data_IF_293297820413
#
_entry.id   IF_293297820413
#
_cell.length_a   1.000
_cell.length_b   1.000
_cell.length_c   1.000
_cell.angle_alpha   90.00
_cell.angle_beta   90.00
_cell.angle_gamma   90.00
#
_symmetry.space_group_name_H-M   'P 1'
#
loop_
_entity.id
_entity.type
_entity.pdbx_description
1 polymer ?
#
# COMPACT_ATOMS: atom_id res chain seq x y z
N UNK A 1 -3.44 -22.26 4.34
CA UNK A 1 -2.30 -21.47 5.63
C UNK A 1 -3.51 -20.24 5.39
N UNK A 2 -4.67 -20.21 6.36
CA UNK A 2 -5.59 -19.15 6.05
C UNK A 2 -5.70 -18.49 7.62
N UNK A 3 -5.23 -18.45 8.73
CA UNK A 3 -5.00 -18.23 10.13
C UNK A 3 -4.32 -17.32 10.63
N UNK A 4 -3.34 -17.00 9.96
CA UNK A 4 -2.59 -16.19 10.44
C UNK A 4 -2.80 -14.93 9.80
N UNK A 5 -3.79 -14.35 9.16
CA UNK A 5 -4.09 -13.17 8.47
C UNK A 5 -5.36 -12.17 9.47
N UNK A 6 -5.85 -13.20 10.82
CA UNK A 6 -6.75 -12.74 11.70
C UNK A 6 -6.30 -11.63 13.05
N UNK A 7 -4.93 -12.20 13.17
CA UNK A 7 -4.52 -11.54 13.99
C UNK A 7 -3.27 -10.58 14.03
N UNK A 8 -3.13 -10.19 12.58
CA UNK A 8 -1.82 -9.49 12.33
C UNK A 8 -2.47 -8.06 12.43
N UNK A 9 -2.74 -6.95 13.35
CA UNK A 9 -2.99 -5.36 12.83
C UNK A 9 -1.76 -4.48 12.05
N UNK A 10 -0.87 -5.35 12.28
CA UNK A 10 0.48 -5.06 11.43
C UNK A 10 0.66 -5.68 10.31
N UNK A 11 1.38 -4.71 9.14
CA UNK A 11 1.54 -6.00 8.03
C UNK A 11 3.39 -5.60 7.60
N UNK A 12 4.63 -5.86 8.13
CA UNK A 12 6.07 -5.73 7.92
C UNK A 12 6.08 -5.73 6.22
N UNK A 13 6.39 -5.06 5.50
CA UNK A 13 6.74 -5.00 4.14
C UNK A 13 8.37 -4.22 4.33
N UNK A 14 9.21 -5.47 3.28
CA UNK A 14 10.12 -4.65 2.23
C UNK A 14 10.06 -3.91 1.21
N UNK A 15 11.07 -2.70 1.38
CA UNK A 15 10.65 -2.30 -0.13
C UNK A 15 11.55 -1.56 -0.71
N UNK A 16 11.96 -1.80 -2.28
CA UNK A 16 13.63 -1.33 -2.73
C UNK A 16 12.49 -0.38 -3.89
N UNK A 17 11.56 0.25 -3.60
CA UNK A 17 11.25 1.21 -4.80
C UNK A 17 10.62 0.77 -5.94
N UNK A 18 11.10 -0.64 -6.17
CA UNK A 18 10.47 -0.96 -7.66
C UNK A 18 9.59 -2.26 -7.31
N UNK A 19 9.78 -2.87 -6.82
CA UNK A 19 8.54 -4.27 -7.03
C UNK A 19 6.99 -3.91 -6.34
N UNK A 20 6.36 -4.07 -7.29
CA UNK A 20 4.96 -3.85 -7.46
C UNK A 20 4.08 -4.86 -6.83
N UNK A 21 5.17 -5.97 -6.80
CA UNK A 21 4.51 -6.94 -5.72
C UNK A 21 4.66 -6.58 -4.29
N UNK A 22 5.52 -5.96 -3.74
CA UNK A 22 5.62 -5.38 -2.60
C UNK A 22 4.37 -4.06 -2.35
N UNK A 23 4.09 -3.02 -3.46
CA UNK A 23 3.29 -2.38 -3.15
C UNK A 23 1.63 -3.10 -3.09
N UNK A 24 1.37 -4.17 -4.02
CA UNK A 24 0.53 -4.75 -4.01
C UNK A 24 0.18 -5.23 -2.06
N UNK A 25 0.98 -5.85 -1.74
CA UNK A 25 0.86 -6.26 -0.22
C UNK A 25 0.36 -4.86 0.27
N UNK A 26 1.09 -3.98 0.23
CA UNK A 26 0.74 -3.14 1.17
C UNK A 26 -1.00 -2.54 0.89
N UNK A 27 -1.10 -2.28 -0.39
CA UNK A 27 -2.59 -2.34 -1.02
C UNK A 27 -3.62 -3.17 -0.36
N UNK A 28 -3.25 -4.43 -0.34
CA UNK A 28 -4.57 -5.64 0.08
C UNK A 28 -3.81 -5.10 1.65
N UNK A 29 -3.30 -5.20 2.21
CA UNK A 29 -3.35 -4.95 4.10
C UNK A 29 -4.62 -3.66 3.90
N UNK A 30 -4.28 -2.29 3.39
CA UNK A 30 -5.20 -1.52 3.33
C UNK A 30 -6.18 -1.71 2.90
N UNK A 31 -7.29 -2.56 2.09
CA UNK A 31 -8.36 -3.00 2.08
C UNK A 31 -8.73 -3.69 3.13
N UNK A 32 -8.32 -4.87 3.86
CA UNK A 32 -8.26 -5.51 5.03
C UNK A 32 -8.77 -4.47 6.50
N UNK A 33 -8.40 -2.98 6.25
CA UNK A 33 -8.52 -1.95 7.10
C UNK A 33 -6.70 -2.65 7.84
N UNK A 34 -5.82 -2.69 7.19
CA UNK A 34 -4.89 -3.03 8.20
C UNK A 34 -3.69 -2.51 8.49
N UNK A 35 -2.78 -2.03 8.90
CA UNK A 35 -1.67 -1.33 8.94
C UNK A 35 -0.55 -2.04 8.23
N UNK A 36 0.59 -0.86 7.78
CA UNK A 36 1.82 -2.14 7.70
C UNK A 36 2.73 -0.43 7.94
N UNK A 37 3.67 -1.54 8.29
CA UNK A 37 5.23 -0.61 8.31
C UNK A 37 6.15 -0.89 7.36
N UNK A 38 6.80 -0.44 6.23
CA UNK A 38 7.85 -0.41 5.41
C UNK A 38 8.70 0.01 5.56
N UNK A 39 9.85 -0.73 4.70
CA UNK A 39 11.28 -0.53 5.13
C UNK A 39 11.53 -0.14 3.63
N UNK A 40 11.81 1.62 3.22
CA UNK A 40 12.55 1.63 1.85
C UNK A 40 13.48 1.69 1.95
N UNK A 41 14.03 1.02 1.63
CA UNK A 41 15.52 0.33 1.42
C UNK A 41 16.36 1.73 0.81
N UNK A 42 15.77 2.47 -0.60
CA UNK A 42 16.36 3.44 -0.91
C UNK A 42 16.99 4.60 -0.07
N UNK A 43 15.95 5.03 1.39
CA UNK A 43 16.26 6.03 2.29
C UNK A 43 16.61 5.21 3.42
N UNK A 44 16.96 3.79 3.12
CA UNK A 44 16.78 3.40 4.59
C UNK A 44 16.19 3.78 5.76
N UNK A 45 14.52 3.48 5.50
CA UNK A 45 13.77 4.81 6.75
C UNK A 45 12.47 3.59 6.45
N UNK A 46 11.82 3.51 7.81
CA UNK A 46 10.37 2.88 7.53
C UNK A 46 9.10 3.93 7.47
N UNK A 47 8.08 3.32 6.68
CA UNK A 47 7.01 4.17 6.72
C UNK A 47 5.90 3.91 6.87
N UNK A 48 4.87 3.87 8.12
CA UNK A 48 3.63 3.46 8.68
C UNK A 48 2.79 4.49 7.33
N UNK A 49 2.50 2.53 6.88
CA UNK A 49 1.10 2.86 5.46
C UNK A 49 -0.48 2.72 6.22
N UNK A 50 -1.40 3.42 6.81
CA UNK A 50 -2.86 2.91 6.92
C UNK A 50 -3.47 3.82 6.36
N UNK A 51 -3.13 4.27 5.56
CA UNK A 51 -4.39 4.71 4.61
C UNK A 51 -3.87 5.24 3.01
N UNK A 52 -4.66 5.38 2.60
CA UNK A 52 -3.97 5.76 0.81
C UNK A 52 -3.20 7.14 0.61
N UNK A 53 -3.13 7.66 1.74
CA UNK A 53 -2.30 9.27 1.45
C UNK A 53 -1.04 8.85 1.65
N UNK A 54 -1.05 8.01 2.90
CA UNK A 54 0.57 7.96 3.48
C UNK A 54 0.95 6.97 2.41
N UNK A 55 0.07 5.74 1.63
CA UNK A 55 0.61 5.25 0.42
C UNK A 55 1.16 6.20 -0.90
N UNK A 56 0.10 7.33 -1.35
CA UNK A 56 0.74 8.41 -2.24
C UNK A 56 1.78 9.08 -1.90
N UNK A 57 1.65 9.37 -0.61
CA UNK A 57 3.12 10.03 -0.44
C UNK A 57 4.63 9.01 0.16
N UNK A 58 4.16 7.53 -0.02
CA UNK A 58 5.32 6.68 0.01
C UNK A 58 5.54 6.06 -1.98
N UNK A 59 4.70 6.42 -2.33
CA UNK A 59 4.98 6.39 -3.75
C UNK A 59 5.98 7.66 -4.46
N UNK A 60 5.18 8.80 -3.85
CA UNK A 60 5.90 10.08 -4.78
C UNK A 60 7.44 9.96 -4.35
N UNK A 61 8.11 9.40 -3.19
CA UNK A 61 9.68 8.93 -3.10
C UNK A 61 10.02 7.92 -4.12
N UNK A 62 9.66 7.39 -5.17
CA UNK A 62 10.17 7.22 -6.45
C UNK A 62 10.22 7.83 -7.35
N UNK A 63 11.25 7.66 -8.17
CA UNK A 63 11.02 8.02 -9.48
C UNK A 63 10.12 7.69 -10.28
N UNK A 64 9.80 8.61 -11.69
CA UNK A 64 8.84 8.71 -12.59
C UNK A 64 9.04 7.02 -12.81
N UNK A 65 9.35 6.45 -13.80
CA UNK A 65 9.63 5.53 -14.19
C UNK A 65 9.11 4.13 -13.37
N UNK A 66 9.77 4.41 -12.59
CA UNK A 66 9.49 3.14 -10.83
C UNK A 66 7.79 3.18 -11.12
N UNK A 67 6.96 4.15 -10.81
CA UNK A 67 5.69 4.33 -10.51
C UNK A 67 5.23 4.25 -11.77
N UNK A 68 5.51 4.67 -12.91
CA UNK A 68 4.71 4.21 -14.04
C UNK A 68 4.97 2.40 -14.11
N UNK A 69 5.82 1.78 -14.21
CA UNK A 69 6.30 0.83 -14.14
C UNK A 69 5.48 -0.25 -13.11
N UNK A 70 5.47 -0.03 -11.72
CA UNK A 70 4.71 -0.27 -10.78
C UNK A 70 2.64 -0.57 -11.41
N UNK A 71 2.73 1.36 -11.70
CA UNK A 71 1.08 1.13 -12.01
C UNK A 71 0.82 0.56 -12.93
N UNK A 72 1.68 0.18 -14.66
CA UNK A 72 1.13 -0.55 -15.00
C UNK A 72 1.02 -2.21 -14.99
N UNK A 73 1.87 -2.78 -13.25
CA UNK A 73 2.10 -3.81 -13.13
C UNK A 73 0.70 -3.78 -12.02
N UNK A 74 0.08 -3.17 -11.30
CA UNK A 74 -0.56 -3.30 -10.33
C UNK A 74 -1.88 -2.99 -10.95
N UNK A 75 -3.11 -2.62 -11.02
CA UNK A 75 -4.15 -2.00 -11.21
C UNK A 75 -4.70 -1.18 -10.77
N UNK A 76 -3.28 -0.07 -10.54
CA UNK A 76 -3.27 1.12 -8.94
C UNK A 76 -4.46 2.29 -8.95
N UNK A 77 -4.73 2.30 -10.50
CA UNK A 77 -5.73 3.62 -10.38
C UNK A 77 -7.04 2.72 -10.24
N UNK A 78 -7.32 1.76 -10.77
CA UNK A 78 -8.46 0.55 -10.32
C UNK A 78 -8.55 0.62 -8.27
N UNK A 79 -7.46 0.38 -7.66
CA UNK A 79 -7.55 0.30 -6.41
C UNK A 79 -7.70 1.32 -5.69
N UNK A 80 -7.06 2.28 -6.23
CA UNK A 80 -6.98 3.48 -5.49
C UNK A 80 -8.43 4.48 -5.50
N UNK A 81 -9.17 4.25 -6.63
CA UNK A 81 -11.18 4.17 -7.27
C UNK A 81 -11.88 3.67 -5.89
N UNK A 82 -11.27 2.13 -5.64
CA UNK A 82 -11.99 0.94 -4.73
C UNK A 82 -11.77 1.49 -3.34
N UNK A 83 -10.72 2.09 -2.96
CA UNK A 83 -10.43 2.91 -1.50
C UNK A 83 -11.05 4.15 -1.36
N UNK A 84 -11.18 5.18 -2.39
CA UNK A 84 -11.96 5.79 -2.13
C UNK A 84 -13.19 6.09 -1.81
N UNK A 85 -13.97 5.01 -2.76
CA UNK A 85 -15.64 4.58 -3.01
C UNK A 85 -15.80 3.85 -1.20
N UNK A 86 -15.11 2.93 -0.60
CA UNK A 86 -14.94 2.46 0.63
C UNK A 86 -15.20 3.85 1.48
N UNK A 87 -14.07 4.13 1.25
CA UNK A 87 -13.78 5.71 2.27
C UNK A 87 -15.24 6.46 2.48
N UNK A 88 -15.71 6.34 1.58
CA UNK A 88 -17.17 7.41 1.20
C UNK A 88 -18.75 6.99 1.77
N UNK A 89 -18.29 5.64 1.64
CA UNK A 89 -19.70 4.64 1.93
C UNK A 89 -19.30 4.75 3.84
N UNK A 90 -18.29 4.48 4.34
CA UNK A 90 -18.60 4.42 5.73
C UNK A 90 -18.52 5.96 6.41
N UNK A 91 -18.51 6.80 5.81
CA UNK A 91 -19.13 8.24 6.06
C UNK A 91 -20.63 8.46 6.23
N UNK A 92 -21.61 7.54 5.49
CA UNK A 92 -22.99 7.88 4.91
C UNK A 92 -23.70 7.07 6.04
N UNK A 93 -23.33 6.81 7.65
CA UNK A 93 -23.71 5.86 8.43
C UNK A 93 -24.20 7.17 9.40
#
# INVERSE_FOLDING_TARGET
>A
DRKMAEITDYGFVLWDGKSSGSIANVIELLKRNKKSLVYFSPEKRFYSVSNIEELRKLLKKCDSESIRDISNKISLNSFLRELESIKQSAINF
#
